data_IF_303533787844
#
_entry.id   IF_303533787844
#
_cell.length_a   1.000
_cell.length_b   1.000
_cell.length_c   1.000
_cell.angle_alpha   90.00
_cell.angle_beta   90.00
_cell.angle_gamma   90.00
#
_symmetry.space_group_name_H-M   'P 1'
#
loop_
_entity.id
_entity.type
_entity.pdbx_description
1 polymer ?
#
# COMPACT_ATOMS: atom_id res chain seq x y z
N UNK A 1 -4.34 11.89 27.29
CA UNK A 1 -6.04 11.26 26.54
C UNK A 1 -7.19 10.81 27.10
N UNK A 2 -7.65 11.08 27.74
CA UNK A 2 -9.06 10.49 28.16
C UNK A 2 -9.87 9.50 26.87
N UNK A 3 -10.20 8.02 27.29
CA UNK A 3 -10.85 7.44 26.11
C UNK A 3 -12.11 7.87 26.84
N UNK A 4 -12.80 8.41 24.80
CA UNK A 4 -13.94 8.56 24.88
C UNK A 4 -14.45 7.42 23.82
N UNK A 5 -15.30 6.55 24.07
CA UNK A 5 -16.04 5.74 22.92
C UNK A 5 -16.16 5.97 21.97
N UNK A 6 -16.68 5.45 20.58
CA UNK A 6 -15.98 5.79 19.48
C UNK A 6 -17.43 6.03 18.86
N UNK A 7 -18.54 5.82 19.51
CA UNK A 7 -20.04 6.24 19.44
C UNK A 7 -19.95 7.12 20.30
N UNK A 8 -19.12 7.78 20.96
CA UNK A 8 -18.98 9.82 21.52
C UNK A 8 -18.47 10.56 21.03
N UNK A 9 -17.78 9.97 19.71
CA UNK A 9 -17.07 10.77 19.33
C UNK A 9 -17.70 11.60 17.84
N UNK A 10 -17.62 12.66 18.07
CA UNK A 10 -17.46 13.84 17.27
C UNK A 10 -17.14 13.70 16.51
N UNK A 11 -17.28 13.31 14.47
CA UNK A 11 -16.48 12.83 13.61
C UNK A 11 -15.82 14.23 13.23
N UNK A 12 -14.83 13.78 12.63
CA UNK A 12 -13.90 15.30 12.15
C UNK A 12 -14.57 15.89 10.89
N UNK A 13 -14.46 16.92 10.53
CA UNK A 13 -15.18 17.16 9.13
C UNK A 13 -14.03 16.66 8.24
N UNK A 14 -14.33 16.68 7.06
CA UNK A 14 -14.23 16.53 5.54
C UNK A 14 -12.92 17.65 5.14
N UNK A 15 -13.01 18.58 5.65
CA UNK A 15 -12.02 19.83 5.50
C UNK A 15 -10.68 19.76 6.45
N UNK A 16 -10.90 19.04 7.67
CA UNK A 16 -10.10 19.08 8.33
C UNK A 16 -9.20 18.09 8.04
N UNK A 17 -9.79 16.76 7.85
CA UNK A 17 -9.38 15.63 7.32
C UNK A 17 -7.87 15.61 6.08
N UNK A 18 -9.20 16.82 4.79
CA UNK A 18 -8.37 16.97 4.13
C UNK A 18 -6.83 17.75 4.35
N UNK A 19 -6.71 19.03 5.53
CA UNK A 19 -5.85 19.49 5.45
C UNK A 19 -4.39 18.84 6.52
N UNK A 20 -5.06 17.89 6.91
CA UNK A 20 -3.99 16.71 7.77
C UNK A 20 -3.65 15.87 7.13
N UNK A 21 -4.22 15.52 6.11
CA UNK A 21 -3.61 14.69 5.16
C UNK A 21 -2.64 14.76 3.92
N UNK A 22 -2.88 16.23 3.46
CA UNK A 22 -1.60 17.23 3.04
C UNK A 22 -0.25 17.20 3.95
N UNK A 23 -1.02 17.90 5.46
CA UNK A 23 0.67 17.84 6.29
C UNK A 23 1.31 16.90 6.73
N UNK A 24 0.50 15.54 6.39
CA UNK A 24 0.99 14.01 6.98
C UNK A 24 1.63 13.95 5.68
N UNK A 25 1.27 13.73 4.09
CA UNK A 25 2.18 13.75 3.02
C UNK A 25 3.73 14.14 3.14
N UNK A 26 3.59 15.18 3.21
CA UNK A 26 4.58 16.32 3.59
C UNK A 26 5.09 15.90 3.88
N UNK A 27 5.01 15.75 5.64
CA UNK A 27 5.78 15.09 6.43
C UNK A 27 6.57 13.83 6.20
N UNK A 28 5.60 12.54 5.56
CA UNK A 28 6.39 12.09 5.38
C UNK A 28 7.27 11.56 3.83
N UNK A 29 7.07 12.53 2.87
CA UNK A 29 7.98 12.81 2.07
C UNK A 29 9.37 13.22 2.60
N UNK A 30 9.02 14.57 3.04
CA UNK A 30 10.62 14.75 4.28
C UNK A 30 11.44 13.95 5.04
N UNK A 31 10.33 13.22 5.25
CA UNK A 31 10.91 11.92 6.38
C UNK A 31 11.99 11.36 5.29
N UNK A 32 11.93 10.79 4.56
CA UNK A 32 12.46 10.01 3.90
C UNK A 32 14.31 10.38 3.65
N UNK A 33 14.69 9.35 3.26
CA UNK A 33 16.39 9.31 3.37
C UNK A 33 16.59 9.14 1.93
N UNK A 34 16.30 10.29 0.45
CA UNK A 34 16.63 9.93 -0.41
C UNK A 34 17.91 9.84 -0.56
N UNK A 35 18.31 9.40 -1.49
CA UNK A 35 20.05 8.77 -1.94
C UNK A 35 20.33 10.08 -3.05
N UNK A 36 19.84 10.99 -3.74
CA UNK A 36 19.63 11.99 -4.92
C UNK A 36 19.41 13.65 -4.64
N UNK A 37 19.68 14.10 -4.83
CA UNK A 37 19.68 15.87 -4.05
C UNK A 37 18.27 16.03 -4.42
N UNK A 38 17.57 17.60 -3.84
CA UNK A 38 15.83 17.56 -3.65
C UNK A 38 15.78 17.67 -4.89
N UNK A 39 16.46 18.57 -5.68
CA UNK A 39 16.21 19.00 -7.12
C UNK A 39 15.64 17.50 -7.96
N UNK A 40 16.16 16.25 -7.76
CA UNK A 40 15.95 15.31 -8.64
C UNK A 40 14.46 14.64 -8.69
N UNK A 41 13.74 14.28 -9.42
CA UNK A 41 12.62 13.56 -9.29
C UNK A 41 12.71 12.47 -8.83
N UNK A 42 11.49 12.84 -8.02
CA UNK A 42 11.11 11.42 -6.61
C UNK A 42 9.51 10.93 -6.88
N UNK A 43 9.08 9.52 -7.01
CA UNK A 43 8.35 9.05 -7.06
C UNK A 43 7.59 8.70 -5.55
N UNK A 44 6.29 8.71 -5.36
CA UNK A 44 5.50 8.57 -4.20
C UNK A 44 4.31 7.98 -4.36
N UNK A 45 4.11 6.77 -3.84
CA UNK A 45 2.80 6.33 -4.37
C UNK A 45 1.72 5.86 -2.79
N UNK A 46 0.97 6.11 -3.08
CA UNK A 46 -0.35 5.71 -1.80
C UNK A 46 -1.38 4.80 -2.34
N UNK A 47 -1.36 3.49 -1.59
CA UNK A 47 -2.42 2.91 -1.78
C UNK A 47 -3.51 2.85 -0.58
N UNK A 48 -4.28 2.81 -1.54
CA UNK A 48 -6.02 2.98 -0.42
C UNK A 48 -6.76 1.54 0.41
N UNK A 49 -6.92 1.71 1.29
CA UNK A 49 -8.13 0.17 1.65
C UNK A 49 -9.20 0.59 2.87
N UNK A 50 -10.31 0.67 1.57
CA UNK A 50 -11.76 1.02 2.60
C UNK A 50 -11.80 0.18 3.96
N UNK A 51 -12.29 0.36 4.97
CA UNK A 51 -12.80 0.28 6.26
C UNK A 51 -14.23 0.07 5.24
N UNK A 52 -14.62 -1.19 6.00
CA UNK A 52 -16.20 -1.88 5.24
C UNK A 52 -17.12 -1.09 6.89
N UNK A 53 -17.92 -0.25 6.31
CA UNK A 53 -19.13 0.08 7.51
C UNK A 53 -19.38 -0.46 8.56
N UNK A 54 -19.42 -2.21 8.33
CA UNK A 54 -19.63 -2.89 9.55
C UNK A 54 -18.66 -3.12 10.50
N UNK A 55 -17.39 -2.89 9.87
CA UNK A 55 -16.11 -3.28 10.81
C UNK A 55 -15.49 -1.52 11.52
N UNK A 56 -16.52 -0.73 10.95
CA UNK A 56 -15.74 1.22 11.31
C UNK A 56 -15.26 1.25 12.81
N UNK A 57 -16.47 0.73 14.11
CA UNK A 57 -16.35 0.43 15.08
C UNK A 57 -15.40 0.01 15.63
N UNK A 58 -15.29 -1.01 15.61
CA UNK A 58 -14.62 -1.61 15.77
C UNK A 58 -12.84 -1.62 15.41
N UNK A 59 -12.58 -1.28 14.37
CA UNK A 59 -11.64 -1.09 13.84
C UNK A 59 -11.00 0.87 14.46
N UNK A 60 -11.95 1.92 14.88
CA UNK A 60 -11.89 2.45 14.94
C UNK A 60 -11.59 2.67 16.80
N UNK A 61 -12.05 1.85 17.35
CA UNK A 61 -12.54 1.14 19.05
C UNK A 61 -10.26 0.70 19.27
N UNK A 62 -10.25 -0.45 17.99
CA UNK A 62 -8.76 -0.70 17.82
C UNK A 62 -7.97 0.35 17.37
N UNK A 63 -8.02 0.81 16.83
CA UNK A 63 -6.73 2.63 16.57
C UNK A 63 -7.35 3.03 17.36
N UNK A 64 -7.64 3.96 18.12
CA UNK A 64 -7.22 4.93 19.40
C UNK A 64 -7.37 4.13 20.21
N UNK A 65 -7.72 3.25 20.86
CA UNK A 65 -7.10 2.13 21.85
C UNK A 65 -5.35 2.10 21.22
N UNK A 66 -4.80 1.67 20.56
CA UNK A 66 -3.87 1.41 20.05
C UNK A 66 -2.55 2.27 19.67
N UNK A 67 -3.21 4.01 19.53
CA UNK A 67 -2.90 4.49 18.77
C UNK A 67 -1.40 5.40 19.12
N UNK A 68 -1.18 5.34 19.94
CA UNK A 68 1.01 5.31 20.54
C UNK A 68 1.68 4.49 19.62
N UNK A 69 0.88 3.19 19.18
CA UNK A 69 1.53 2.38 18.98
C UNK A 69 1.65 1.96 17.48
N UNK A 70 0.41 2.18 16.37
CA UNK A 70 0.16 2.35 15.39
C UNK A 70 0.84 3.65 14.69
N UNK A 71 0.88 4.79 15.64
CA UNK A 71 1.61 5.71 14.99
C UNK A 71 3.22 5.57 14.29
N UNK A 72 3.47 4.66 14.89
CA UNK A 72 5.04 4.36 14.66
C UNK A 72 5.00 3.70 13.13
N UNK A 73 3.78 3.45 12.79
CA UNK A 73 3.96 2.80 11.03
C UNK A 73 3.60 4.59 10.41
N UNK A 74 4.88 4.92 10.24
CA UNK A 74 4.65 6.37 9.71
C UNK A 74 4.43 6.29 8.18
N UNK A 75 4.01 5.39 7.27
CA UNK A 75 3.81 5.46 5.99
C UNK A 75 2.32 4.88 6.04
N UNK A 76 1.63 4.81 7.13
CA UNK A 76 0.61 5.10 7.55
C UNK A 76 -0.54 6.48 8.02
N UNK A 77 -1.70 6.62 7.20
CA UNK A 77 -2.58 7.67 7.04
C UNK A 77 -4.28 6.75 7.36
N UNK A 78 -4.83 7.88 8.65
CA UNK A 78 -5.76 6.87 8.67
C UNK A 78 -7.27 8.05 8.28
N UNK A 79 -7.83 8.38 6.86
CA UNK A 79 -8.21 9.11 6.41
C UNK A 79 -9.84 8.64 7.17
N UNK A 80 -10.40 9.41 8.59
CA UNK A 80 -11.43 9.17 9.15
C UNK A 80 -12.91 9.44 8.49
N UNK A 81 -12.68 10.60 7.21
CA UNK A 81 -14.23 11.13 6.75
C UNK A 81 -14.39 10.29 5.46
N UNK A 82 -13.53 9.36 4.98
CA UNK A 82 -13.48 8.20 3.75
C UNK A 82 -13.76 7.06 4.51
N UNK A 83 -13.38 6.52 5.75
CA UNK A 83 -12.91 5.53 6.64
C UNK A 83 -12.23 4.32 5.70
N UNK A 84 -10.74 4.94 5.73
CA UNK A 84 -9.94 4.56 4.64
C UNK A 84 -8.42 4.69 4.94
N UNK A 85 -7.52 3.31 5.27
CA UNK A 85 -6.34 3.41 5.39
C UNK A 85 -5.58 3.91 4.40
N UNK A 86 -4.80 5.10 4.15
CA UNK A 86 -4.03 5.48 3.27
C UNK A 86 -2.29 4.45 3.64
N UNK A 87 -1.78 4.21 2.70
CA UNK A 87 -0.55 3.02 2.62
C UNK A 87 0.45 4.55 2.11
N UNK A 88 1.36 4.60 2.47
CA UNK A 88 2.40 5.56 1.15
C UNK A 88 3.75 4.62 1.23
N UNK A 89 4.24 4.73 0.23
CA UNK A 89 5.54 3.77 -0.05
C UNK A 89 6.56 4.36 -1.56
N UNK A 90 7.51 4.47 -1.56
CA UNK A 90 8.49 4.59 -2.41
C UNK A 90 8.08 3.89 -3.51
N UNK A 91 7.85 4.81 -4.71
CA UNK A 91 7.20 3.85 -6.58
C UNK A 91 8.86 3.12 -6.68
N UNK A 92 8.89 2.00 -6.40
CA UNK A 92 10.34 1.36 -6.50
C UNK A 92 10.68 0.32 -7.65
N UNK A 93 11.34 0.89 -8.47
CA UNK A 93 12.02 0.43 -10.15
C UNK A 93 10.75 0.22 -10.80
N UNK A 94 9.89 1.70 -10.56
CA UNK A 94 9.01 2.53 -11.72
C UNK A 94 9.27 2.70 -12.66
N UNK A 95 9.03 2.67 -13.97
CA UNK A 95 8.83 2.82 -15.48
C UNK A 95 8.22 3.68 -15.59
N UNK A 96 8.50 4.69 -16.19
CA UNK A 96 8.43 6.12 -16.84
C UNK A 96 9.20 6.32 -18.47
N UNK A 97 8.13 7.05 -18.85
CA UNK A 97 8.99 7.28 -20.13
C UNK A 97 9.63 8.75 -19.90
N UNK A 98 10.72 8.97 -20.62
CA UNK A 98 11.22 9.45 -21.17
C UNK A 98 11.79 9.85 -22.10
N UNK A 99 11.73 10.61 -23.14
CA UNK A 99 12.34 10.81 -24.60
C UNK A 99 12.24 9.62 -25.41
N UNK A 100 10.97 9.11 -25.31
CA UNK A 100 10.99 7.74 -26.35
C UNK A 100 11.65 6.32 -25.87
N UNK A 101 12.21 6.97 -24.59
CA UNK A 101 12.37 5.35 -23.78
C UNK A 101 12.08 5.16 -22.70
N UNK A 102 12.13 4.15 -22.05
CA UNK A 102 11.45 3.66 -20.84
C UNK A 102 12.43 3.90 -19.57
N UNK A 103 12.47 4.57 -18.71
CA UNK A 103 13.44 4.75 -17.11
C UNK A 103 13.33 4.28 -16.35
N UNK A 104 13.97 3.27 -15.44
CA UNK A 104 13.34 2.82 -14.31
C UNK A 104 14.12 3.58 -13.27
N UNK A 105 13.29 3.70 -12.31
CA UNK A 105 13.72 4.57 -10.91
C UNK A 105 14.43 3.48 -10.28
N UNK A 106 15.45 4.18 -9.11
CA UNK A 106 15.40 3.41 -8.16
C UNK A 106 14.58 2.66 -7.21
N UNK A 107 15.18 2.54 -5.57
CA UNK A 107 14.55 1.07 -4.75
C UNK A 107 14.08 2.67 -3.66
N UNK A 108 14.21 3.46 -3.82
CA UNK A 108 13.41 4.94 -3.27
C UNK A 108 12.74 5.75 -4.21
N UNK A 109 12.36 5.29 -5.31
CA UNK A 109 11.41 6.18 -6.15
C UNK A 109 12.13 6.88 -7.01
N UNK A 110 13.57 7.32 -7.24
CA UNK A 110 14.38 8.47 -7.69
C UNK A 110 14.61 7.73 -8.83
N UNK A 111 15.01 9.22 -9.77
CA UNK A 111 15.63 9.13 -10.94
C UNK A 111 17.01 10.40 -10.52
N UNK A 112 17.73 10.05 -11.31
CA UNK A 112 18.82 10.95 -11.14
C UNK A 112 19.05 12.37 -11.99
N UNK A 113 17.93 13.05 -12.52
CA UNK A 113 17.39 13.70 -13.28
C UNK A 113 16.38 14.62 -12.35
N UNK A 114 16.56 15.89 -12.71
CA UNK A 114 16.25 16.80 -12.68
C UNK A 114 14.61 17.17 -12.73
N UNK A 115 14.00 16.84 -14.26
CA UNK A 115 12.71 16.62 -15.04
C UNK A 115 12.74 15.42 -15.61
N UNK A 116 11.93 14.95 -16.08
CA UNK A 116 11.79 13.94 -16.93
C UNK A 116 10.62 14.75 -18.19
N UNK A 117 11.03 13.90 -19.78
CA UNK A 117 10.87 14.85 -21.12
C UNK A 117 9.39 13.25 -20.97
N UNK A 118 7.79 13.92 -20.10
CA UNK A 118 6.98 13.23 -20.57
C UNK A 118 5.57 13.63 -19.40
N UNK A 119 4.98 13.20 -19.19
CA UNK A 119 3.55 13.26 -18.51
C UNK A 119 3.60 12.65 -17.57
N UNK A 120 5.25 12.47 -16.82
CA UNK A 120 5.21 11.76 -15.44
C UNK A 120 4.79 10.24 -15.09
N UNK A 121 3.91 9.52 -16.03
CA UNK A 121 3.20 8.48 -15.80
C UNK A 121 4.00 7.36 -15.53
N UNK A 122 3.60 6.40 -14.40
CA UNK A 122 4.24 5.96 -14.02
C UNK A 122 3.62 4.44 -15.32
N UNK A 123 4.24 3.45 -15.54
CA UNK A 123 3.42 2.55 -16.34
C UNK A 123 3.89 1.46 -16.10
N UNK A 124 4.61 1.06 -15.23
CA UNK A 124 4.96 -0.82 -14.90
C UNK A 124 6.23 -0.73 -14.32
N UNK A 125 6.41 -1.99 -14.15
CA UNK A 125 7.74 -1.81 -13.73
C UNK A 125 8.26 -3.28 -14.04
N UNK A 126 9.79 -3.39 -14.26
CA UNK A 126 10.64 -4.81 -14.38
C UNK A 126 9.92 -6.15 -13.48
N UNK A 127 9.87 -7.53 -14.25
CA UNK A 127 9.90 -8.19 -13.07
C UNK A 127 11.00 -8.23 -12.28
N UNK A 128 11.15 -9.16 -11.12
CA UNK A 128 12.17 -9.08 -10.56
C UNK A 128 12.32 -10.66 -9.84
N UNK A 129 13.23 -11.06 -8.90
CA UNK A 129 13.08 -12.35 -8.12
C UNK A 129 12.35 -11.97 -7.27
N UNK A 130 11.79 -11.00 -6.84
CA UNK A 130 10.93 -10.69 -5.52
C UNK A 130 9.41 -10.32 -6.26
N UNK A 131 9.06 -10.13 -7.75
CA UNK A 131 8.12 -9.65 -8.65
C UNK A 131 7.94 -10.54 -9.75
N UNK A 132 6.65 -10.63 -10.00
CA UNK A 132 6.77 -11.60 -11.19
C UNK A 132 5.42 -11.19 -12.05
N UNK A 133 3.88 -10.52 -10.91
CA UNK A 133 3.10 -10.16 -11.55
C UNK A 133 1.88 -11.46 -10.70
N UNK A 134 0.89 -10.64 -10.93
CA UNK A 134 -0.60 -11.57 -11.01
C UNK A 134 -1.77 -11.76 -11.66
N UNK A 135 -2.46 -12.64 -12.57
CA UNK A 135 -3.60 -12.99 -13.14
C UNK A 135 -3.78 -11.86 -14.36
N UNK A 136 -4.02 -10.29 -13.60
CA UNK A 136 -4.41 -9.06 -14.24
C UNK A 136 -3.86 -8.14 -15.12
N UNK A 137 -2.45 -8.40 -14.96
CA UNK A 137 -1.46 -7.86 -14.96
C UNK A 137 -1.09 -8.71 -16.69
N UNK A 138 -0.59 -7.00 -17.91
CA UNK A 138 0.03 -7.42 -19.27
C UNK A 138 1.28 -7.65 -18.96
N UNK A 139 2.05 -8.92 -18.80
CA UNK A 139 3.99 -9.39 -19.07
C UNK A 139 4.06 -9.58 -20.22
N UNK A 140 5.08 -8.14 -20.46
CA UNK A 140 5.69 -8.48 -22.39
C UNK A 140 6.98 -7.73 -21.97
N UNK A 141 8.16 -8.84 -22.40
CA UNK A 141 9.55 -8.44 -22.52
C UNK A 141 9.88 -8.20 -21.16
N UNK A 142 9.39 -8.99 -20.08
CA UNK A 142 9.78 -9.15 -18.68
C UNK A 142 9.25 -7.65 -17.98
N UNK A 143 8.33 -6.79 -18.89
CA UNK A 143 7.97 -5.71 -17.81
C UNK A 143 5.88 -6.15 -17.36
N UNK A 144 6.16 -5.99 -16.06
CA UNK A 144 4.68 -6.01 -15.54
C UNK A 144 4.00 -4.25 -15.80
N UNK A 145 2.95 -4.54 -16.63
CA UNK A 145 2.37 -3.10 -17.00
C UNK A 145 1.02 -2.77 -15.76
N UNK A 146 1.03 -1.84 -15.62
CA UNK A 146 -0.41 -1.76 -15.19
C UNK A 146 -1.17 -1.61 -15.72
N UNK A 147 -2.75 -2.13 -15.39
CA UNK A 147 -4.24 -1.87 -15.91
C UNK A 147 -4.12 -0.80 -16.87
N UNK A 148 -3.65 0.50 -16.40
CA UNK A 148 -3.79 1.77 -17.05
C UNK A 148 -2.36 2.45 -16.05
N UNK A 149 -2.02 3.43 -16.99
CA UNK A 149 -1.22 4.15 -16.70
C UNK A 149 -1.40 4.89 -15.46
N UNK A 150 -0.61 5.52 -14.35
CA UNK A 150 -0.81 6.27 -12.82
C UNK A 150 -0.17 7.35 -12.96
N UNK A 151 -1.26 8.47 -13.54
CA UNK A 151 -0.52 9.72 -13.71
C UNK A 151 -0.70 10.72 -11.82
N UNK A 152 0.58 11.27 -11.81
CA UNK A 152 0.55 11.90 -10.24
C UNK A 152 -0.69 12.60 -10.31
N UNK A 153 -1.22 12.71 -8.99
CA UNK A 153 -2.34 13.65 -8.66
C UNK A 153 -1.57 14.68 -7.83
N UNK A 154 -0.89 14.49 -7.40
CA UNK A 154 -0.07 15.89 -6.72
C UNK A 154 1.10 15.89 -6.78
N UNK A 155 1.91 17.33 -6.78
CA UNK A 155 3.35 17.59 -6.83
C UNK A 155 4.07 17.89 -5.70
N UNK A 156 4.97 18.39 -5.23
CA UNK A 156 5.78 18.99 -3.82
C UNK A 156 7.22 19.04 -4.51
N UNK A 157 7.28 20.29 -5.04
CA UNK A 157 8.82 20.49 -5.31
C UNK A 157 9.20 19.10 -6.95
N UNK A 158 9.96 18.94 -6.50
CA UNK A 158 10.27 17.07 -7.23
C UNK A 158 9.90 15.99 -6.91
N UNK A 159 8.81 15.92 -6.04
CA UNK A 159 8.30 14.75 -5.54
C UNK A 159 7.05 14.83 -6.64
N UNK A 160 6.87 13.46 -6.94
CA UNK A 160 5.42 13.38 -7.72
C UNK A 160 4.71 12.46 -6.96
N UNK A 161 2.92 12.77 -6.98
CA UNK A 161 2.67 11.84 -5.70
C UNK A 161 1.44 11.03 -6.80
N UNK A 162 1.37 9.87 -6.45
CA UNK A 162 0.43 8.96 -7.01
C UNK A 162 -0.73 8.49 -6.28
N UNK A 163 -1.46 8.17 -6.83
CA UNK A 163 -2.82 7.43 -6.14
C UNK A 163 -3.11 5.88 -7.00
N UNK A 164 -2.43 4.58 -6.10
CA UNK A 164 -2.76 3.05 -6.97
C UNK A 164 -3.64 2.83 -6.20
N UNK A 165 -4.93 3.62 -6.21
CA UNK A 165 -6.06 2.98 -6.17
C UNK A 165 -6.44 1.98 -4.73
N UNK A 166 -7.12 1.56 -4.59
CA UNK A 166 -7.88 0.71 -3.69
C UNK A 166 -7.27 -0.88 -3.85
N UNK A 167 -6.33 -1.31 -2.71
CA UNK A 167 -6.35 -2.41 -2.41
C UNK A 167 -7.60 -3.34 -1.74
N UNK A 168 -7.48 -4.17 -3.12
CA UNK A 168 -9.03 -5.62 -2.64
C UNK A 168 -8.81 -5.91 -1.21
N UNK A 169 -9.35 -5.97 -0.67
CA UNK A 169 -9.50 -6.90 0.73
C UNK A 169 -10.44 -8.15 0.67
N UNK A 170 -11.61 -8.03 -0.74
CA UNK A 170 -12.24 -8.72 -1.01
C UNK A 170 -11.88 -10.37 -2.07
N UNK A 171 -10.45 -10.23 -1.78
CA UNK A 171 -9.32 -11.06 -2.81
C UNK A 171 -9.71 -12.73 -1.59
N UNK A 172 -10.85 -12.51 -1.02
CA UNK A 172 -11.05 -14.27 0.11
C UNK A 172 -12.98 -13.83 0.12
N UNK A 173 -13.70 -13.50 -0.61
CA UNK A 173 -14.77 -13.97 -1.00
C UNK A 173 -15.87 -12.85 -2.13
N UNK A 174 -17.16 -13.38 -3.23
CA UNK A 174 -17.78 -14.59 -3.39
C UNK A 174 -17.32 -14.77 -4.66
N UNK A 175 -17.38 -16.16 -4.58
CA UNK A 175 -17.96 -16.27 -6.30
C UNK A 175 -16.45 -16.78 -7.69
N UNK A 176 -15.28 -17.06 -7.28
CA UNK A 176 -14.89 -18.26 -8.33
C UNK A 176 -13.87 -19.14 -7.09
N UNK A 177 -14.58 -19.68 -6.42
CA UNK A 177 -14.62 -20.81 -5.75
C UNK A 177 -13.53 -21.07 -5.41
N UNK A 178 -13.30 -20.92 -3.66
CA UNK A 178 -12.64 -21.41 -2.84
C UNK A 178 -10.73 -20.84 -3.02
N UNK A 179 -10.36 -20.09 -2.62
CA UNK A 179 -9.56 -19.56 -2.52
C UNK A 179 -8.77 -19.20 -1.51
N UNK A 180 -7.95 -20.38 -0.89
CA UNK A 180 -7.42 -20.72 0.29
C UNK A 180 -6.89 -19.98 1.33
N UNK A 181 -6.87 -20.00 2.80
CA UNK A 181 -5.72 -19.40 3.29
C UNK A 181 -4.18 -19.42 3.00
N UNK A 182 -4.45 -20.77 2.83
CA UNK A 182 -2.48 -21.35 2.91
C UNK A 182 -1.64 -20.91 1.39
N UNK A 183 -0.76 -21.00 1.60
CA UNK A 183 0.32 -20.14 0.54
C UNK A 183 0.27 -21.63 -1.05
N UNK A 184 -0.05 -22.80 -0.26
CA UNK A 184 0.06 -23.71 -1.82
C UNK A 184 -0.77 -23.43 -2.55
N UNK A 185 -1.97 -22.21 -2.22
CA UNK A 185 -2.85 -21.88 -3.42
C UNK A 185 -1.85 -20.56 -4.33
N UNK A 186 -1.20 -21.11 -4.94
CA UNK A 186 -0.58 -20.35 -6.35
C UNK A 186 -1.56 -19.44 -6.95
N UNK A 187 -2.75 -19.29 -6.68
CA UNK A 187 -3.63 -18.39 -7.63
C UNK A 187 -3.96 -16.88 -6.70
N UNK A 188 -3.56 -16.84 -5.95
CA UNK A 188 -3.43 -15.45 -4.96
C UNK A 188 -2.75 -14.45 -5.64
N UNK A 189 -3.18 -13.03 -5.88
CA UNK A 189 -2.30 -12.22 -6.27
C UNK A 189 -0.85 -11.93 -5.91
N UNK A 190 -0.97 -11.93 -4.32
CA UNK A 190 0.11 -11.29 -3.31
C UNK A 190 1.31 -12.86 -3.74
N UNK A 191 1.01 -14.27 -3.61
CA UNK A 191 1.72 -15.10 -3.52
C UNK A 191 2.06 -15.45 -4.79
N UNK A 192 1.34 -15.56 -5.93
CA UNK A 192 1.88 -15.45 -6.70
C UNK A 192 2.70 -14.38 -7.47
N UNK A 193 2.57 -12.99 -7.40
CA UNK A 193 3.39 -11.68 -7.51
C UNK A 193 4.86 -12.56 -6.74
N UNK A 194 4.71 -12.74 -5.71
CA UNK A 194 6.31 -13.38 -4.85
C UNK A 194 6.62 -14.75 -5.29
N UNK A 195 6.36 -15.36 -6.03
CA UNK A 195 6.62 -16.84 -6.75
C UNK A 195 6.55 -17.96 -5.33
N UNK A 196 4.95 -18.00 -5.53
CA UNK A 196 4.56 -18.84 -4.79
C UNK A 196 5.10 -18.40 -2.90
N UNK A 197 5.56 -17.30 -2.61
CA UNK A 197 5.53 -17.11 -1.02
C UNK A 197 5.13 -15.84 -0.73
N UNK A 198 4.60 -15.94 1.08
CA UNK A 198 4.44 -14.66 1.54
C UNK A 198 5.39 -13.63 1.41
N UNK A 199 4.36 -12.56 1.95
CA UNK A 199 5.37 -10.89 2.16
C UNK A 199 6.55 -11.06 3.21
N UNK A 200 5.95 -12.39 3.66
CA UNK A 200 6.88 -12.72 5.57
C UNK A 200 7.63 -13.47 4.92
N UNK A 201 8.50 -14.15 4.07
CA UNK A 201 9.44 -15.47 3.30
C UNK A 201 10.14 -14.47 2.56
N UNK A 202 9.57 -13.98 1.67
CA UNK A 202 9.73 -13.31 0.71
C UNK A 202 10.74 -11.91 0.75
N UNK A 203 10.55 -11.23 2.40
CA UNK A 203 11.02 -9.73 2.72
C UNK A 203 11.57 -10.06 3.78
N UNK A 204 11.18 -10.94 4.31
CA UNK A 204 12.51 -11.53 5.93
C UNK A 204 11.44 -10.78 6.65
N UNK A 205 9.91 -10.28 6.55
CA UNK A 205 9.34 -9.69 7.82
C UNK A 205 8.98 -10.43 8.44
N UNK A 206 9.67 -10.95 9.91
CA UNK A 206 9.31 -11.65 11.00
C UNK A 206 8.94 -11.22 12.41
N UNK A 207 8.62 -9.95 11.92
CA UNK A 207 8.48 -8.62 13.31
C UNK A 207 7.07 -8.85 13.71
N UNK A 208 6.92 -9.61 14.95
CA UNK A 208 5.86 -9.26 16.36
C UNK A 208 5.68 -10.22 17.08
N UNK A 209 4.57 -10.30 17.49
CA UNK A 209 4.02 -10.89 18.92
C UNK A 209 3.34 -12.16 18.51
N UNK A 210 2.59 -12.27 17.17
CA UNK A 210 2.08 -13.25 17.18
C UNK A 210 3.03 -14.54 16.46
N UNK A 211 2.50 -16.41 16.72
CA UNK A 211 3.31 -17.31 16.19
C UNK A 211 3.68 -17.11 14.53
N UNK A 212 4.74 -17.32 14.17
CA UNK A 212 4.81 -17.00 12.87
C UNK A 212 4.29 -18.40 12.00
N UNK A 213 3.23 -18.23 10.54
CA UNK A 213 2.45 -18.89 10.23
C UNK A 213 3.11 -18.37 9.02
N UNK A 214 4.03 -19.85 8.59
CA UNK A 214 5.07 -19.84 7.21
C UNK A 214 3.95 -20.30 6.13
N UNK A 215 2.84 -20.85 6.23
CA UNK A 215 2.36 -21.46 5.43
C UNK A 215 0.69 -20.14 5.10
N UNK A 216 0.45 -19.00 5.57
CA UNK A 216 -0.55 -18.22 5.38
C UNK A 216 -0.09 -17.04 4.96
N UNK A 217 -0.88 -16.76 4.06
CA UNK A 217 -0.81 -15.12 3.64
C UNK A 217 -1.49 -13.54 4.47
N UNK A 218 -0.60 -12.85 4.85
CA UNK A 218 -0.82 -12.23 6.00
C UNK A 218 -0.55 -12.67 6.90
N UNK A 219 0.52 -12.11 8.36
CA UNK A 219 0.98 -12.63 9.77
C UNK A 219 0.58 -11.65 10.38
N UNK A 220 -0.58 -11.46 11.14
CA UNK A 220 -0.92 -10.23 12.11
C UNK A 220 0.10 -10.36 13.23
N UNK A 221 1.31 -9.56 13.11
CA UNK A 221 1.77 -9.50 14.24
C UNK A 221 2.16 -8.18 14.84
N UNK A 222 0.97 -7.41 15.00
CA UNK A 222 1.35 -6.33 15.40
C UNK A 222 -0.16 -6.10 16.28
N UNK A 223 0.32 -4.28 17.17
CA UNK A 223 0.09 -3.89 18.49
C UNK A 223 -1.81 -4.38 18.34
N UNK A 224 -1.70 -4.89 19.77
CA UNK A 224 -3.73 -5.19 20.15
C UNK A 224 -4.26 -6.65 18.94
N UNK A 225 -3.40 -7.27 18.38
CA UNK A 225 -4.00 -8.35 17.77
C UNK A 225 -3.92 -9.39 18.53
N UNK A 226 -5.09 -10.13 18.31
CA UNK A 226 -5.45 -11.84 19.13
C UNK A 226 -5.03 -12.45 18.12
N UNK A 227 -4.04 -12.51 17.65
CA UNK A 227 -3.64 -13.80 16.54
C UNK A 227 -4.63 -14.16 15.77
N UNK A 228 -6.23 -13.64 15.86
CA UNK A 228 -7.16 -14.40 15.26
C UNK A 228 -6.99 -13.57 13.64
N UNK A 229 -7.59 -14.07 12.74
CA UNK A 229 -8.24 -13.92 11.60
C UNK A 229 -9.16 -13.07 10.60
N UNK A 230 -10.03 -12.96 11.76
CA UNK A 230 -11.67 -12.53 11.87
C UNK A 230 -11.60 -10.73 11.30
N UNK A 231 -10.74 -10.48 11.58
CA UNK A 231 -10.77 -9.10 11.84
C UNK A 231 -10.04 -8.56 10.81
N UNK A 232 -10.13 -7.93 9.15
CA UNK A 232 -8.68 -8.05 8.76
C UNK A 232 -8.64 -6.48 8.34
N UNK A 233 -9.94 -5.52 8.57
CA UNK A 233 -9.49 -4.41 8.22
C UNK A 233 -8.81 -3.71 9.77
N UNK A 234 -9.20 -3.97 10.77
CA UNK A 234 -8.71 -4.15 12.03
C UNK A 234 -7.20 -4.48 12.65
N UNK A 235 -6.82 -5.37 11.52
CA UNK A 235 -5.19 -6.44 11.97
C UNK A 235 -4.45 -5.76 10.34
N UNK A 236 -4.73 -5.14 9.73
CA UNK A 236 -3.98 -4.66 8.28
C UNK A 236 -2.87 -3.96 8.77
N UNK A 237 -3.16 -3.41 9.55
CA UNK A 237 -2.32 -2.25 9.91
C UNK A 237 -1.23 -2.43 10.74
N UNK A 238 0.36 -2.46 10.27
CA UNK A 238 1.46 -3.19 10.59
C UNK A 238 1.71 -4.77 9.61
N UNK A 239 0.23 -5.51 9.38
CA UNK A 239 0.71 -7.08 8.93
C UNK A 239 1.69 -6.95 8.01
N UNK A 240 2.25 -8.01 7.47
CA UNK A 240 3.33 -7.76 6.67
C UNK A 240 3.50 -7.47 5.29
N UNK A 241 2.28 -7.92 5.01
CA UNK A 241 1.46 -7.23 3.43
C UNK A 241 1.44 -6.02 3.71
N UNK A 242 1.31 -4.80 4.62
CA UNK A 242 1.16 -3.29 5.05
C UNK A 242 2.32 -3.62 5.18
N UNK A 243 3.25 -3.96 5.73
CA UNK A 243 4.79 -3.66 6.02
C UNK A 243 5.63 -3.22 4.11
N UNK A 244 5.10 -4.61 3.70
CA UNK A 244 5.87 -4.73 2.18
C UNK A 244 4.84 -3.98 1.19
N UNK A 245 3.94 -3.64 0.92
CA UNK A 245 3.27 -2.16 0.50
C UNK A 245 4.11 -1.16 1.03
N UNK A 246 4.29 -0.60 2.26
CA UNK A 246 4.91 0.40 2.65
C UNK A 246 6.32 0.62 2.00
N UNK A 247 6.98 -0.61 2.27
CA UNK A 247 8.44 -0.71 1.64
C UNK A 247 8.74 -0.32 0.19
N UNK A 248 7.58 0.09 -0.83
CA UNK A 248 7.41 -0.24 -2.04
C UNK A 248 7.91 -1.24 -2.77
N UNK A 249 7.51 -2.59 -2.00
CA UNK A 249 8.53 -3.65 -2.57
C UNK A 249 6.98 -4.71 -3.42
N UNK A 250 6.00 -4.27 -3.12
CA UNK A 250 4.95 -4.34 -4.30
C UNK A 250 4.07 -3.08 -4.10
N UNK A 251 3.44 -2.74 -5.28
CA UNK A 251 2.47 -2.03 -5.28
C UNK A 251 0.71 -2.30 -5.08
N UNK A 252 1.02 -3.73 -4.91
CA UNK A 252 -0.14 -4.86 -5.19
C UNK A 252 -0.87 -4.63 -6.56
N UNK A 253 0.25 -4.90 -7.67
CA UNK A 253 -0.17 -4.24 -8.95
C UNK A 253 -1.14 -5.28 -10.00
N UNK A 254 -2.65 -4.90 -9.35
CA UNK A 254 -3.61 -3.81 -9.63
C UNK A 254 -4.09 -4.52 -11.11
N UNK A 255 -5.51 -5.07 -11.05
CA UNK A 255 -6.74 -4.89 -12.23
C UNK A 255 -6.80 -2.94 -11.69
N UNK A 256 -7.72 -2.85 -13.35
CA UNK A 256 -8.27 -1.32 -13.05
C UNK A 256 -9.97 -1.28 -12.55
N UNK A 257 -9.75 0.05 -11.26
CA UNK A 257 -11.19 0.25 -11.20
C UNK A 257 -11.98 -0.90 -10.71
N UNK A 258 -12.83 -1.73 -9.87
CA UNK A 258 -13.70 -0.78 -9.14
C UNK A 258 -14.40 0.27 -9.36
N UNK A 259 -15.07 0.13 -10.02
CA UNK A 259 -16.09 1.68 -10.10
C UNK A 259 -16.65 1.80 -9.09
N UNK A 260 -16.88 2.52 -8.52
CA UNK A 260 -17.32 2.37 -6.83
C UNK A 260 -19.26 2.74 -7.31
N UNK A 261 -19.45 1.97 -7.62
CA UNK A 261 -21.19 1.22 -7.85
C UNK A 261 -21.85 0.49 -6.67
N UNK A 262 -22.68 0.67 -5.78
CA UNK A 262 -23.50 0.39 -4.95
C UNK A 262 -22.43 -0.47 -4.02
#
# INVERSE_FOLDING_TARGET
>A
LIWTPTSARSRISEGVVKRELFSYEERYINSRSYKHPNETVKLVGCKKMKIPSSETEDFEDHYYTNYHEIKKFESHFYDEANREIRIYFPVENALVEHGGKMIEANELGEFEMDSVDGDYAVLGRYQTDHVRGVDGNIIKDGVIFLADKVHPHRQLGNVYVYDFGYKDLHDHDYDLGKRCEKIWCKSKGCVKNHDGQNCSNKFGIKEGRCPFRSETCMDYNRPGTDCNKAHRAKYFLGSDCSIAVAKGHCYNEMLAAATGED
#
